data_IF_397241102929
#
_entry.id   IF_397241102929
#
_cell.length_a   1.000
_cell.length_b   1.000
_cell.length_c   1.000
_cell.angle_alpha   90.00
_cell.angle_beta   90.00
_cell.angle_gamma   90.00
#
_symmetry.space_group_name_H-M   'P 1'
#
loop_
_entity.id
_entity.type
_entity.pdbx_description
1 polymer ?
#
# COMPACT_ATOMS: atom_id res chain seq x y z
N UNK A 1 -67.64 -15.17 -37.30
CA UNK A 1 -67.63 -14.49 -36.35
C UNK A 1 -66.25 -14.42 -35.62
N UNK A 2 -65.17 -13.40 -36.57
CA UNK A 2 -64.02 -12.80 -35.70
C UNK A 2 -62.55 -13.78 -35.32
N UNK A 3 -61.49 -13.50 -36.09
CA UNK A 3 -60.44 -13.33 -35.48
C UNK A 3 -59.50 -12.13 -34.31
N UNK A 4 -60.03 -12.70 -33.32
CA UNK A 4 -58.78 -11.46 -32.48
C UNK A 4 -57.88 -11.44 -32.64
N UNK A 5 -57.23 -10.17 -33.15
CA UNK A 5 -56.30 -9.25 -33.36
C UNK A 5 -55.39 -9.56 -31.60
N UNK A 6 -54.93 -9.93 -31.01
CA UNK A 6 -53.61 -9.68 -29.95
C UNK A 6 -52.97 -9.06 -30.57
N UNK A 7 -53.22 -7.12 -30.27
CA UNK A 7 -52.39 -6.06 -30.37
C UNK A 7 -51.44 -6.61 -29.05
N UNK A 8 -50.11 -6.97 -29.33
CA UNK A 8 -48.80 -6.89 -29.22
C UNK A 8 -48.65 -5.05 -28.28
N UNK A 9 -48.54 -5.39 -26.99
CA UNK A 9 -48.19 -4.14 -26.43
C UNK A 9 -46.79 -3.79 -27.08
N UNK A 10 -46.25 -2.40 -26.91
CA UNK A 10 -45.02 -2.15 -27.17
C UNK A 10 -43.98 -2.07 -26.30
N UNK A 11 -43.06 -3.38 -25.95
CA UNK A 11 -42.00 -2.98 -25.30
C UNK A 11 -41.09 -1.90 -25.17
N UNK A 12 -41.67 -1.29 -24.00
CA UNK A 12 -41.31 0.30 -23.57
C UNK A 12 -39.74 -0.43 -23.66
N UNK A 13 -38.78 -0.47 -24.46
CA UNK A 13 -37.62 -0.21 -23.76
C UNK A 13 -36.65 0.89 -23.31
N UNK A 14 -36.85 1.47 -21.62
CA UNK A 14 -36.49 2.40 -20.96
C UNK A 14 -34.69 1.87 -21.00
N UNK A 15 -34.56 2.26 -21.96
CA UNK A 15 -32.71 2.23 -21.35
C UNK A 15 -32.35 2.43 -20.48
N UNK A 16 -31.93 1.93 -19.90
CA UNK A 16 -31.26 2.00 -18.37
C UNK A 16 -29.55 2.65 -18.37
N UNK A 17 -29.43 3.97 -18.25
CA UNK A 17 -28.47 4.51 -18.16
C UNK A 17 -27.19 3.83 -16.85
N UNK A 18 -26.22 3.80 -17.20
CA UNK A 18 -25.29 2.61 -16.13
C UNK A 18 -25.42 3.50 -14.56
N UNK A 19 -25.10 2.74 -14.07
CA UNK A 19 -23.77 3.49 -12.36
C UNK A 19 -22.76 2.98 -12.79
N UNK A 20 -22.52 4.13 -12.62
CA UNK A 20 -20.75 4.78 -12.42
C UNK A 20 -19.95 3.98 -11.33
N UNK A 21 -19.31 2.84 -11.41
CA UNK A 21 -18.34 3.06 -10.11
C UNK A 21 -16.91 4.43 -10.72
N UNK A 22 -17.33 4.92 -9.93
CA UNK A 22 -15.57 5.36 -9.67
C UNK A 22 -14.55 4.83 -8.86
N UNK A 23 -13.41 5.36 -9.42
CA UNK A 23 -11.69 4.39 -8.77
C UNK A 23 -11.82 4.43 -7.16
N UNK A 24 -12.53 5.15 -6.17
CA UNK A 24 -12.97 5.05 -5.39
C UNK A 24 -13.67 3.62 -4.54
N UNK A 25 -14.62 3.31 -5.84
CA UNK A 25 -15.48 2.18 -5.28
C UNK A 25 -16.67 2.94 -5.46
N UNK A 26 -16.76 4.42 -5.36
CA UNK A 26 -18.15 5.12 -5.47
C UNK A 26 -19.34 4.82 -6.48
N UNK A 27 -20.77 4.48 -6.24
CA UNK A 27 -21.41 4.42 -7.18
C UNK A 27 -22.20 5.42 -7.44
N UNK A 28 -21.87 6.27 -8.61
CA UNK A 28 -22.63 7.29 -9.23
C UNK A 28 -23.73 7.30 -10.42
N UNK A 29 -25.08 8.13 -10.80
CA UNK A 29 -25.68 7.87 -11.91
C UNK A 29 -24.38 8.30 -12.93
N UNK A 30 -24.65 7.84 -13.98
CA UNK A 30 -24.25 7.97 -15.23
C UNK A 30 -24.23 9.62 -16.15
N UNK A 31 -23.86 10.54 -16.34
CA UNK A 31 -23.96 11.91 -16.59
C UNK A 31 -23.23 12.21 -17.97
N UNK A 32 -23.93 12.72 -19.00
CA UNK A 32 -22.93 12.32 -20.02
C UNK A 32 -22.12 13.78 -20.56
N UNK A 33 -23.20 15.10 -19.75
CA UNK A 33 -22.57 16.42 -19.64
C UNK A 33 -21.17 16.38 -19.03
N UNK A 34 -21.06 15.31 -18.25
CA UNK A 34 -19.42 15.54 -17.71
C UNK A 34 -18.32 14.90 -18.91
N UNK A 35 -19.14 14.47 -19.10
CA UNK A 35 -18.10 13.69 -21.02
C UNK A 35 -17.93 15.15 -21.90
N UNK A 36 -18.90 15.39 -22.10
CA UNK A 36 -19.09 17.08 -23.00
C UNK A 36 -18.06 18.58 -22.55
N UNK A 37 -18.13 18.11 -21.04
CA UNK A 37 -17.54 19.36 -20.44
C UNK A 37 -15.79 19.06 -20.28
N UNK A 38 -15.47 17.46 -20.62
CA UNK A 38 -13.96 17.23 -20.17
C UNK A 38 -13.77 17.45 -21.63
N UNK A 39 -14.53 16.82 -22.71
CA UNK A 39 -13.84 17.33 -24.15
C UNK A 39 -13.46 18.76 -24.93
N UNK A 40 -15.06 19.29 -24.47
CA UNK A 40 -14.94 20.99 -24.96
C UNK A 40 -13.69 21.31 -24.15
N UNK A 41 -12.95 21.16 -22.49
CA UNK A 41 -11.95 21.54 -22.06
C UNK A 41 -10.89 21.35 -23.27
N UNK A 42 -10.60 20.30 -23.45
CA UNK A 42 -9.41 19.87 -24.16
C UNK A 42 -9.69 20.13 -25.70
N UNK A 43 -10.62 20.51 -26.02
CA UNK A 43 -10.71 21.38 -27.46
C UNK A 43 -10.63 22.96 -27.59
N UNK A 44 -10.70 23.02 -26.17
CA UNK A 44 -10.14 24.48 -26.35
C UNK A 44 -8.57 24.81 -25.80
N UNK A 45 -7.97 23.65 -25.09
CA UNK A 45 -6.81 23.46 -24.98
C UNK A 45 -5.85 23.53 -26.27
N UNK A 46 -6.53 22.58 -27.04
CA UNK A 46 -5.86 22.28 -28.60
C UNK A 46 -6.92 23.64 -29.76
N UNK A 47 -7.45 24.98 -28.94
CA UNK A 47 -7.28 25.45 -29.88
C UNK A 47 -8.44 25.29 -31.02
N UNK A 48 -9.33 24.27 -30.69
CA UNK A 48 -10.24 23.52 -31.18
C UNK A 48 -12.12 24.08 -30.89
N UNK A 49 -12.26 24.79 -31.55
CA UNK A 49 -13.77 25.93 -31.14
C UNK A 49 -14.71 24.99 -31.84
N UNK A 50 -15.15 23.54 -31.90
CA UNK A 50 -16.47 22.81 -32.38
C UNK A 50 -17.17 22.10 -31.31
N UNK A 51 -18.02 22.89 -30.87
CA UNK A 51 -19.56 22.71 -29.53
C UNK A 51 -19.85 21.21 -30.20
N UNK A 52 -20.17 21.05 -31.62
CA UNK A 52 -21.04 20.41 -31.68
C UNK A 52 -20.73 19.24 -32.14
N UNK A 53 -19.08 18.56 -32.64
CA UNK A 53 -18.53 17.93 -32.48
C UNK A 53 -18.07 17.29 -30.66
N UNK A 54 -18.32 18.02 -29.89
CA UNK A 54 -17.98 18.00 -28.46
C UNK A 54 -18.89 16.89 -27.75
N UNK A 55 -20.48 17.75 -27.80
CA UNK A 55 -21.74 17.03 -27.78
C UNK A 55 -21.55 15.77 -28.63
N UNK A 56 -21.52 15.10 -30.25
CA UNK A 56 -21.26 14.33 -30.57
C UNK A 56 -20.64 13.17 -29.95
N UNK A 57 -19.17 13.61 -29.62
CA UNK A 57 -18.55 12.47 -28.92
C UNK A 57 -19.29 11.90 -27.50
N UNK A 58 -19.42 12.82 -27.08
CA UNK A 58 -20.65 12.71 -25.75
C UNK A 58 -21.55 11.59 -25.79
N UNK A 59 -22.26 12.28 -26.69
CA UNK A 59 -23.76 11.26 -27.36
C UNK A 59 -23.40 9.67 -27.93
N UNK A 60 -22.64 9.87 -28.72
CA UNK A 60 -21.80 8.15 -28.88
C UNK A 60 -21.03 7.64 -28.25
N UNK A 61 -20.02 7.89 -27.50
CA UNK A 61 -20.08 7.10 -26.06
C UNK A 61 -21.21 7.01 -24.69
N UNK A 62 -22.17 7.69 -24.92
CA UNK A 62 -23.13 7.83 -24.34
C UNK A 62 -24.45 6.05 -24.33
N UNK A 63 -23.95 6.22 -25.86
CA UNK A 63 -25.34 5.33 -26.55
C UNK A 63 -24.34 4.15 -26.57
N UNK A 64 -23.29 4.14 -26.90
CA UNK A 64 -22.16 2.90 -26.18
C UNK A 64 -22.47 2.25 -24.86
N UNK A 65 -22.69 2.96 -24.36
CA UNK A 65 -22.99 2.55 -22.80
C UNK A 65 -24.38 1.86 -22.16
N UNK A 66 -25.53 2.37 -23.01
CA UNK A 66 -26.64 2.53 -22.83
C UNK A 66 -27.48 1.05 -22.31
N UNK A 67 -26.92 -0.11 -22.85
CA UNK A 67 -27.00 -1.69 -22.51
C UNK A 67 -26.45 -2.26 -21.16
N UNK A 68 -25.00 -1.79 -20.61
CA UNK A 68 -24.81 -1.79 -19.36
C UNK A 68 -25.45 -1.58 -18.34
N UNK A 69 -25.21 -1.85 -16.96
CA UNK A 69 -26.02 -2.10 -15.75
C UNK A 69 -24.90 -1.29 -14.90
N UNK A 70 -23.81 -1.84 -15.12
CA UNK A 70 -22.33 -1.07 -13.96
C UNK A 70 -21.37 -1.13 -15.10
N UNK A 71 -20.71 0.32 -15.33
CA UNK A 71 -19.56 0.51 -15.85
C UNK A 71 -18.39 1.48 -15.54
N UNK A 72 -17.38 0.64 -15.19
CA UNK A 72 -15.91 1.63 -14.57
C UNK A 72 -15.74 3.03 -15.12
N UNK A 73 -15.40 3.99 -14.60
CA UNK A 73 -15.01 5.34 -14.51
C UNK A 73 -13.98 5.37 -15.79
N UNK A 74 -12.78 4.18 -15.83
CA UNK A 74 -12.00 4.01 -16.91
C UNK A 74 -12.68 3.53 -18.48
N UNK A 75 -13.49 2.46 -18.40
CA UNK A 75 -13.99 2.34 -19.44
C UNK A 75 -14.81 3.36 -19.84
N UNK A 76 -15.48 4.55 -19.04
CA UNK A 76 -15.79 5.37 -19.80
C UNK A 76 -14.49 6.38 -20.34
N UNK A 77 -13.82 6.34 -19.83
CA UNK A 77 -12.08 7.10 -20.58
C UNK A 77 -11.94 6.97 -22.06
N UNK A 78 -11.79 5.15 -21.84
CA UNK A 78 -11.11 4.78 -22.87
C UNK A 78 -12.38 4.83 -23.66
N UNK A 79 -13.48 4.83 -24.12
CA UNK A 79 -14.82 5.39 -25.11
C UNK A 79 -14.24 6.60 -25.75
N UNK A 80 -14.19 7.35 -24.67
CA UNK A 80 -14.01 8.77 -25.44
C UNK A 80 -12.87 8.53 -26.25
N UNK A 81 -11.68 8.23 -25.26
CA UNK A 81 -10.46 8.14 -25.83
C UNK A 81 -10.38 7.80 -27.41
N UNK A 82 -11.18 6.40 -27.75
CA UNK A 82 -11.23 6.13 -28.86
C UNK A 82 -11.96 6.77 -29.56
N UNK A 83 -12.78 7.40 -29.22
CA UNK A 83 -13.73 8.25 -30.07
C UNK A 83 -13.38 9.44 -30.64
N UNK A 84 -12.26 9.86 -29.97
CA UNK A 84 -11.83 10.69 -30.05
C UNK A 84 -10.27 10.45 -31.24
N UNK A 85 -9.90 9.40 -30.92
CA UNK A 85 -8.90 8.91 -32.03
C UNK A 85 -9.29 8.56 -33.27
N UNK A 86 -10.43 8.29 -33.66
CA UNK A 86 -11.34 7.47 -34.57
C UNK A 86 -11.74 8.83 -35.50
N UNK A 87 -11.61 10.42 -34.51
CA UNK A 87 -12.44 11.25 -35.14
C UNK A 87 -11.24 12.04 -35.92
N UNK A 88 -11.43 13.42 -36.63
CA UNK A 88 -10.78 14.05 -37.26
C UNK A 88 -10.18 15.08 -36.75
N UNK A 89 -10.01 15.26 -35.20
CA UNK A 89 -8.91 15.96 -34.64
C UNK A 89 -8.26 15.36 -33.89
N UNK A 90 -7.18 14.80 -34.26
CA UNK A 90 -5.77 14.25 -33.07
C UNK A 90 -5.43 15.11 -32.32
N UNK A 91 -4.96 16.79 -32.65
CA UNK A 91 -4.61 17.38 -31.36
C UNK A 91 -5.43 17.16 -30.72
N UNK A 92 -6.92 17.34 -30.82
CA UNK A 92 -7.68 17.43 -29.35
C UNK A 92 -7.57 16.06 -28.66
N UNK A 93 -7.59 14.88 -29.47
CA UNK A 93 -7.52 13.63 -28.91
C UNK A 93 -6.20 13.67 -28.22
N UNK A 94 -4.93 13.73 -28.90
CA UNK A 94 -4.04 14.05 -27.99
C UNK A 94 -3.98 14.89 -26.40
N UNK A 95 -4.67 15.96 -26.49
CA UNK A 95 -4.97 17.06 -25.73
C UNK A 95 -5.64 16.76 -24.48
N UNK A 96 -6.52 15.79 -24.93
CA UNK A 96 -7.26 14.92 -23.94
C UNK A 96 -6.75 14.21 -23.75
N UNK A 97 -5.92 13.28 -23.81
CA UNK A 97 -5.29 11.84 -23.09
C UNK A 97 -3.87 12.51 -22.50
N UNK A 98 -3.38 13.19 -22.81
CA UNK A 98 -2.55 14.24 -21.73
C UNK A 98 -2.97 14.58 -20.78
N UNK A 99 -4.00 15.33 -20.75
CA UNK A 99 -4.72 16.31 -19.69
C UNK A 99 -5.17 15.17 -18.34
N UNK A 100 -6.09 14.30 -19.23
CA UNK A 100 -6.27 12.50 -18.22
C UNK A 100 -5.24 12.46 -17.51
N UNK A 101 -4.16 12.18 -17.95
CA UNK A 101 -2.95 11.71 -17.43
C UNK A 101 -2.46 12.22 -16.22
N UNK A 102 -1.99 13.75 -16.61
CA UNK A 102 -1.82 14.69 -15.72
C UNK A 102 -2.87 14.43 -14.63
N UNK A 103 -4.06 14.38 -14.69
CA UNK A 103 -4.79 14.60 -13.81
C UNK A 103 -5.01 13.38 -13.17
N UNK A 104 -4.62 12.46 -13.49
CA UNK A 104 -4.98 10.61 -13.16
C UNK A 104 -2.56 11.21 -12.11
N UNK A 105 -2.33 11.57 -12.66
CA UNK A 105 -0.98 11.54 -11.58
C UNK A 105 -0.86 12.93 -10.71
N UNK A 106 -1.76 13.50 -10.67
CA UNK A 106 -2.08 14.72 -9.48
C UNK A 106 -3.04 14.29 -8.36
N UNK A 107 -4.00 13.55 -9.02
CA UNK A 107 -4.42 12.45 -7.72
C UNK A 107 -4.09 11.50 -6.89
N UNK A 108 -3.23 10.77 -7.92
CA UNK A 108 -2.17 9.73 -6.81
C UNK A 108 -1.71 10.62 -6.14
N UNK A 109 -0.75 11.64 -6.74
CA UNK A 109 0.48 12.26 -6.14
C UNK A 109 -0.57 13.25 -4.89
N UNK A 110 -1.65 13.50 -4.48
CA UNK A 110 -2.54 14.25 -3.86
C UNK A 110 -3.13 12.66 -2.22
N UNK A 111 -2.63 11.70 -2.63
CA UNK A 111 -3.12 10.94 -1.70
C UNK A 111 -2.02 11.03 -0.91
N UNK A 112 -3.39 10.91 0.73
CA UNK A 112 -2.56 11.01 1.89
C UNK A 112 -0.73 10.27 2.03
N UNK A 113 -1.20 8.63 1.37
CA UNK A 113 0.20 7.90 1.26
C UNK A 113 1.18 8.32 0.62
N UNK A 114 1.41 9.35 -0.47
CA UNK A 114 2.43 9.80 -1.50
C UNK A 114 2.63 11.66 -0.99
N UNK A 115 1.93 11.69 -0.24
CA UNK A 115 2.19 12.51 0.95
C UNK A 115 2.99 12.81 2.03
N UNK A 116 2.63 11.49 2.88
CA UNK A 116 3.46 11.24 3.99
C UNK A 116 4.21 10.50 3.46
N UNK A 117 4.90 9.66 2.62
CA UNK A 117 6.10 9.25 1.75
C UNK A 117 6.84 10.44 1.19
N UNK A 118 6.22 11.52 0.27
CA UNK A 118 7.28 12.86 0.15
C UNK A 118 7.71 13.25 1.00
N UNK A 119 6.79 13.45 2.15
CA UNK A 119 7.19 14.56 3.09
C UNK A 119 8.48 13.51 4.29
N UNK A 120 8.74 12.31 3.95
CA UNK A 120 10.17 11.86 4.46
C UNK A 120 11.23 11.62 3.71
N UNK A 121 10.98 12.10 2.26
CA UNK A 121 11.93 11.71 1.37
C UNK A 121 12.52 13.30 1.36
N UNK A 122 11.57 14.18 1.33
CA UNK A 122 12.19 15.58 1.56
C UNK A 122 12.09 15.99 2.65
N UNK A 123 12.16 14.98 4.00
CA UNK A 123 12.83 15.64 5.08
C UNK A 123 12.03 16.52 5.83
N UNK A 124 10.73 16.96 5.55
CA UNK A 124 9.81 17.77 5.43
C UNK A 124 8.82 17.94 6.57
N UNK A 125 8.81 16.30 7.06
CA UNK A 125 7.44 16.69 8.08
C UNK A 125 8.33 15.72 9.42
N UNK A 126 8.40 16.53 10.15
CA UNK A 126 8.78 16.84 11.79
C UNK A 126 8.56 15.79 12.65
N UNK A 127 7.04 15.70 12.21
CA UNK A 127 6.46 15.00 13.23
C UNK A 127 6.77 13.19 13.08
N UNK A 128 6.91 13.10 12.10
CA UNK A 128 7.63 11.62 11.14
C UNK A 128 8.67 11.15 11.45
N UNK A 129 9.45 12.21 11.18
CA UNK A 129 11.07 12.03 12.03
C UNK A 129 11.05 11.70 13.44
N UNK A 130 10.48 12.06 14.23
CA UNK A 130 10.73 12.02 15.42
C UNK A 130 9.60 11.34 16.13
N UNK A 131 8.78 10.55 15.36
CA UNK A 131 8.33 9.26 16.00
C UNK A 131 8.83 8.49 16.75
N UNK A 132 10.10 8.40 16.73
CA UNK A 132 11.02 7.25 17.37
C UNK A 132 12.41 8.28 17.89
N UNK A 133 12.39 8.48 19.18
CA UNK A 133 13.52 9.13 19.77
C UNK A 133 14.62 8.39 19.87
N UNK A 134 15.18 6.67 19.45
CA UNK A 134 15.95 6.45 19.33
C UNK A 134 16.59 5.69 17.59
N UNK A 135 15.72 6.64 16.77
CA UNK A 135 15.84 6.51 15.16
C UNK A 135 16.68 7.71 14.92
N UNK A 136 17.80 8.13 14.37
CA UNK A 136 18.26 9.26 13.32
C UNK A 136 17.55 9.26 12.08
N UNK A 137 16.66 10.14 11.80
CA UNK A 137 15.99 9.63 10.40
C UNK A 137 16.99 10.35 9.73
N UNK A 138 17.88 10.70 9.76
CA UNK A 138 18.83 11.41 8.64
C UNK A 138 19.78 10.25 8.18
N UNK A 139 19.46 8.85 8.52
CA UNK A 139 20.49 7.65 8.12
C UNK A 139 20.06 7.00 7.21
N UNK A 140 20.17 6.26 6.28
CA UNK A 140 19.49 5.28 5.52
C UNK A 140 19.09 3.95 5.87
N UNK A 141 19.53 3.27 7.22
CA UNK A 141 18.54 2.35 7.31
C UNK A 141 17.38 2.77 8.29
N UNK A 142 17.29 3.84 8.97
CA UNK A 142 15.82 4.40 9.33
C UNK A 142 15.43 4.93 7.88
N UNK A 143 16.00 5.65 7.10
CA UNK A 143 14.18 6.06 6.25
C UNK A 143 13.90 4.65 5.53
N UNK A 144 14.66 3.89 5.52
CA UNK A 144 13.52 2.27 4.79
C UNK A 144 12.89 2.17 5.57
N UNK A 145 13.29 1.53 6.72
CA UNK A 145 12.31 1.56 7.64
C UNK A 145 11.13 2.35 7.89
N UNK A 146 10.99 3.70 8.53
CA UNK A 146 9.96 4.94 8.25
C UNK A 146 9.30 4.38 7.03
N UNK A 147 9.65 4.42 5.67
CA UNK A 147 9.18 4.13 4.38
C UNK A 147 8.12 2.89 4.66
N UNK A 148 8.87 1.50 5.11
CA UNK A 148 7.89 0.60 5.22
C UNK A 148 6.98 0.63 6.03
N UNK A 149 7.20 1.73 7.39
CA UNK A 149 6.52 1.91 8.39
C UNK A 149 5.15 2.37 8.18
N UNK A 150 5.03 3.56 6.83
CA UNK A 150 4.38 4.29 6.35
C UNK A 150 3.34 3.99 5.27
N UNK A 151 3.68 2.73 4.86
CA UNK A 151 3.14 1.84 3.98
C UNK A 151 2.00 0.47 4.78
N UNK A 152 2.96 0.18 6.00
CA UNK A 152 1.91 -0.14 6.90
C UNK A 152 1.25 -0.17 7.35
N UNK A 153 1.28 1.09 8.08
CA UNK A 153 0.05 1.70 8.68
C UNK A 153 -1.16 1.89 8.14
N UNK A 154 -0.44 2.41 6.27
CA UNK A 154 -1.54 3.11 5.49
C UNK A 154 -2.65 1.49 5.74
N UNK A 155 -1.75 0.77 4.61
CA UNK A 155 -2.73 -0.44 4.55
C UNK A 155 -3.33 -1.16 5.68
N UNK A 156 -2.80 -1.36 7.48
CA UNK A 156 -3.64 -1.57 7.70
C UNK A 156 -4.66 -1.27 8.37
N UNK A 157 -4.67 0.11 8.21
CA UNK A 157 -6.37 0.83 8.43
C UNK A 157 -6.68 0.99 7.02
N UNK A 158 -6.44 1.10 6.26
CA UNK A 158 -7.32 0.81 5.38
C UNK A 158 -8.07 -0.73 4.37
N UNK A 159 -7.63 -1.97 5.23
CA UNK A 159 -7.64 -2.67 4.35
C UNK A 159 -7.79 -4.14 5.40
N UNK A 160 -6.89 -3.87 6.88
CA UNK A 160 -6.83 -5.00 7.62
C UNK A 160 -7.16 -4.81 8.62
N UNK A 161 -7.28 -3.39 9.84
CA UNK A 161 -8.13 -3.33 10.89
C UNK A 161 -9.41 -2.72 10.83
N UNK A 162 -10.37 -3.16 11.47
CA UNK A 162 -11.88 -3.08 11.52
C UNK A 162 -12.00 -1.55 11.66
N UNK A 163 -13.13 -0.86 11.26
CA UNK A 163 -13.24 0.73 10.95
C UNK A 163 -13.28 1.31 12.29
N UNK A 164 -14.06 0.86 13.82
CA UNK A 164 -13.95 1.20 14.74
C UNK A 164 -12.70 1.09 15.18
N UNK A 165 -12.22 0.22 15.28
CA UNK A 165 -10.84 0.44 15.65
C UNK A 165 -9.82 1.53 15.28
N UNK A 166 -9.86 1.73 13.91
CA UNK A 166 -9.39 2.58 13.41
C UNK A 166 -9.39 4.18 13.73
N UNK A 167 -10.51 4.07 14.27
CA UNK A 167 -11.61 5.49 14.19
C UNK A 167 -11.15 6.10 15.77
N UNK A 168 -10.90 4.74 16.76
CA UNK A 168 -10.89 4.91 17.90
C UNK A 168 -9.40 4.91 18.37
N UNK A 169 -8.20 5.13 17.15
CA UNK A 169 -6.85 4.96 17.40
C UNK A 169 -6.59 6.55 16.88
N UNK A 170 -7.17 6.62 16.27
CA UNK A 170 -7.16 8.03 15.26
C UNK A 170 -7.97 9.32 16.12
N UNK A 171 -9.12 8.83 17.24
CA UNK A 171 -9.27 10.49 17.87
C UNK A 171 -8.55 10.30 19.43
N UNK A 172 -7.47 9.25 19.59
CA UNK A 172 -6.92 8.52 20.92
C UNK A 172 -7.66 8.47 22.06
N UNK A 173 -8.74 7.65 21.46
CA UNK A 173 -9.72 6.83 22.65
C UNK A 173 -9.07 5.72 22.45
N UNK A 174 -8.20 5.07 22.19
CA UNK A 174 -7.33 3.87 22.45
C UNK A 174 -5.66 4.22 21.65
N UNK A 175 -4.94 3.44 21.71
CA UNK A 175 -3.80 3.46 21.42
C UNK A 175 -3.30 2.45 20.87
N UNK A 176 -3.20 1.89 19.59
CA UNK A 176 -2.64 0.39 18.57
C UNK A 176 -1.17 0.80 19.07
N UNK A 177 -0.70 -0.05 19.58
CA UNK A 177 0.70 -0.03 20.10
C UNK A 177 1.70 -0.66 18.46
N UNK A 178 2.62 0.04 17.96
CA UNK A 178 3.34 -0.53 16.93
C UNK A 178 2.72 -0.55 15.43
N UNK A 179 1.46 0.32 15.35
CA UNK A 179 0.93 0.05 14.07
C UNK A 179 1.65 0.07 13.00
N UNK A 180 2.99 0.57 12.66
CA UNK A 180 3.62 0.68 11.74
C UNK A 180 4.47 -0.92 11.70
N UNK A 181 4.58 -1.67 12.05
CA UNK A 181 4.86 -2.95 11.90
C UNK A 181 3.69 -4.00 11.96
N UNK A 182 2.84 -4.13 12.93
CA UNK A 182 1.57 -5.01 13.01
C UNK A 182 -0.01 -4.18 12.84
N UNK A 183 -0.65 -5.01 12.47
CA UNK A 183 -1.08 -6.14 11.53
C UNK A 183 -0.29 -6.61 10.40
N UNK A 184 0.32 -5.77 9.15
CA UNK A 184 0.24 -5.76 7.87
C UNK A 184 1.84 -6.72 8.06
N UNK A 185 2.74 -6.61 9.03
CA UNK A 185 4.11 -7.98 9.25
C UNK A 185 3.29 -8.59 9.99
N UNK A 186 3.32 -9.97 10.04
CA UNK A 186 3.21 -10.97 11.23
C UNK A 186 4.40 -11.65 12.36
N UNK A 187 4.46 -10.20 12.28
CA UNK A 187 5.86 -10.30 13.72
C UNK A 187 5.13 -10.15 14.92
N UNK A 188 5.77 -10.68 15.73
CA UNK A 188 5.63 -10.71 17.35
C UNK A 188 6.36 -9.38 18.32
N UNK A 189 5.85 -9.18 19.03
CA UNK A 189 6.55 -7.67 20.04
C UNK A 189 7.57 -8.44 20.75
N UNK A 190 7.63 -8.56 22.10
CA UNK A 190 8.59 -9.11 22.27
C UNK A 190 9.14 -10.70 22.86
N UNK A 191 10.30 -11.06 22.84
CA UNK A 191 10.65 -12.34 23.26
C UNK A 191 11.49 -12.77 24.80
N UNK A 192 11.71 -13.79 25.00
CA UNK A 192 13.08 -14.41 25.55
C UNK A 192 13.46 -15.55 24.79
N UNK A 193 14.79 -15.03 24.05
CA UNK A 193 15.67 -15.75 23.39
C UNK A 193 15.71 -17.50 24.17
N UNK A 194 15.64 -18.88 24.22
CA UNK A 194 16.21 -19.58 24.36
C UNK A 194 17.48 -19.96 23.96
N UNK A 195 18.78 -19.06 24.29
CA UNK A 195 19.52 -18.99 24.36
C UNK A 195 21.08 -20.43 24.94
N UNK A 196 20.18 -21.21 25.58
CA UNK A 196 21.07 -22.21 26.27
C UNK A 196 20.24 -23.57 25.09
N UNK A 197 19.56 -23.21 24.80
CA UNK A 197 18.90 -24.26 23.82
C UNK A 197 19.52 -24.61 22.48
N UNK A 198 19.52 -23.06 21.85
CA UNK A 198 20.10 -22.55 20.85
C UNK A 198 21.71 -23.27 20.94
N UNK A 199 22.33 -22.77 21.81
CA UNK A 199 23.96 -23.19 22.11
C UNK A 199 24.40 -24.50 22.57
N UNK A 200 23.37 -25.12 22.91
CA UNK A 200 23.60 -26.84 23.62
C UNK A 200 22.92 -27.77 22.57
N UNK A 201 22.27 -27.61 21.25
CA UNK A 201 21.82 -28.21 20.17
C UNK A 201 21.93 -28.00 18.99
N UNK A 202 22.75 -27.30 18.41
CA UNK A 202 23.23 -26.25 17.31
C UNK A 202 21.49 -25.57 16.78
N UNK A 203 22.06 -24.70 15.90
CA UNK A 203 20.64 -24.01 15.27
C UNK A 203 21.43 -23.86 13.51
N UNK A 204 20.36 -23.05 12.98
CA UNK A 204 20.55 -22.61 11.26
C UNK A 204 20.34 -21.08 11.81
N UNK A 205 21.68 -21.10 11.62
CA UNK A 205 21.42 -18.89 10.94
C UNK A 205 21.62 -18.58 10.26
N UNK A 206 20.51 -17.93 9.12
CA UNK A 206 20.34 -17.46 7.76
C UNK A 206 21.19 -19.04 6.92
N UNK A 207 22.02 -19.11 6.37
CA UNK A 207 22.11 -19.95 5.49
C UNK A 207 23.82 -21.29 6.36
N UNK A 208 23.96 -20.79 7.10
CA UNK A 208 24.79 -21.30 8.32
C UNK A 208 24.53 -22.26 9.29
N UNK A 209 25.03 -23.58 9.13
CA UNK A 209 24.58 -24.71 10.55
C UNK A 209 25.46 -24.22 11.44
N UNK A 210 25.19 -23.62 12.88
CA UNK A 210 26.17 -23.59 13.77
C UNK A 210 25.67 -24.24 14.72
N UNK A 211 27.33 -25.25 14.45
CA UNK A 211 27.76 -26.25 16.10
C UNK A 211 27.57 -25.47 17.70
N UNK A 212 27.43 -26.34 18.28
CA UNK A 212 27.81 -26.07 19.77
C UNK A 212 29.25 -25.04 19.97
N UNK A 213 29.17 -23.73 20.37
CA UNK A 213 30.69 -23.71 20.48
C UNK A 213 31.54 -23.99 21.25
N UNK A 214 32.91 -24.18 21.19
CA UNK A 214 33.96 -24.79 21.81
C UNK A 214 35.22 -23.50 23.03
N UNK A 215 34.36 -22.38 22.68
CA UNK A 215 35.01 -21.41 23.33
C UNK A 215 33.87 -20.00 23.89
N UNK A 216 34.55 -19.57 24.95
CA UNK A 216 33.58 -18.39 25.19
C UNK A 216 33.62 -17.46 24.06
N UNK A 217 34.49 -17.16 23.69
CA UNK A 217 34.75 -16.06 22.22
C UNK A 217 33.89 -16.40 21.37
N UNK A 218 33.81 -17.62 20.97
CA UNK A 218 32.96 -17.54 19.64
C UNK A 218 31.24 -18.06 20.43
N UNK A 219 30.44 -18.41 21.79
CA UNK A 219 29.47 -18.22 22.53
C UNK A 219 28.97 -16.74 22.51
N UNK A 220 29.86 -15.99 22.71
CA UNK A 220 29.48 -14.77 22.48
C UNK A 220 29.41 -14.14 21.13
N UNK A 221 30.06 -14.54 20.45
CA UNK A 221 29.66 -13.81 18.93
C UNK A 221 28.72 -14.21 18.43
N UNK A 222 28.52 -15.60 18.90
CA UNK A 222 27.14 -16.05 18.17
C UNK A 222 26.17 -15.42 18.69
N UNK A 223 25.87 -15.29 20.36
CA UNK A 223 25.09 -14.82 21.08
C UNK A 223 24.71 -13.15 20.61
N UNK A 224 25.86 -12.54 20.19
CA UNK A 224 25.40 -11.44 18.78
C UNK A 224 24.97 -11.15 18.25
N UNK A 225 25.43 -12.26 17.48
CA UNK A 225 24.40 -12.92 16.13
C UNK A 225 23.06 -12.95 15.50
N UNK A 226 22.93 -13.64 17.40
CA UNK A 226 21.07 -13.92 17.51
C UNK A 226 20.62 -12.96 18.12
N UNK A 227 20.97 -12.28 18.79
CA UNK A 227 20.32 -11.03 19.15
C UNK A 227 19.87 -9.90 17.75
N UNK A 228 20.86 -9.77 17.10
CA UNK A 228 20.62 -9.24 15.63
C UNK A 228 19.48 -9.40 14.91
N UNK A 229 19.95 -11.03 14.45
CA UNK A 229 18.85 -11.64 13.91
C UNK A 229 17.24 -11.34 14.63
N UNK A 230 17.37 -11.92 15.58
CA UNK A 230 15.71 -11.77 16.84
C UNK A 230 15.24 -10.41 16.57
N UNK A 231 16.11 -9.53 17.01
CA UNK A 231 15.71 -7.81 16.98
C UNK A 231 15.32 -7.58 15.51
N UNK A 232 15.59 -8.51 13.97
CA UNK A 232 15.23 -7.69 13.20
C UNK A 232 14.12 -8.66 12.48
N UNK A 233 13.70 -9.74 13.55
CA UNK A 233 12.05 -10.38 12.96
C UNK A 233 10.90 -10.22 13.86
N UNK A 234 11.41 -9.78 15.32
CA UNK A 234 10.44 -8.57 16.05
C UNK A 234 10.48 -6.93 16.15
N UNK A 235 9.21 -6.76 16.16
CA UNK A 235 8.97 -4.60 16.26
C UNK A 235 9.16 -4.72 18.49
N UNK A 236 10.14 -5.11 19.13
CA UNK A 236 9.92 -4.91 21.02
C UNK A 236 11.15 -5.62 21.09
N UNK A 237 11.34 -5.25 22.08
CA UNK A 237 12.47 -6.00 23.17
C UNK A 237 12.60 -7.43 22.91
N UNK A 238 13.89 -7.24 22.76
CA UNK A 238 14.83 -8.65 22.86
C UNK A 238 15.55 -9.23 24.25
N UNK A 239 15.12 -10.38 24.53
CA UNK A 239 15.81 -10.28 26.37
C UNK A 239 16.80 -11.68 26.35
N UNK A 240 17.74 -11.95 26.97
CA UNK A 240 18.51 -12.99 27.34
C UNK A 240 18.13 -13.45 28.46
N UNK A 241 17.46 -14.17 29.48
CA UNK A 241 17.48 -14.75 30.46
C UNK A 241 18.74 -15.51 31.44
N UNK A 242 19.14 -15.17 32.16
CA UNK A 242 20.76 -16.03 33.07
C UNK A 242 21.53 -16.27 32.38
N UNK A 243 22.07 -15.27 31.33
CA UNK A 243 23.69 -15.24 30.18
C UNK A 243 24.64 -16.10 31.40
N UNK A 244 24.62 -15.01 32.05
CA UNK A 244 25.84 -15.86 33.30
C UNK A 244 25.67 -17.25 33.15
N UNK A 245 24.77 -17.32 33.69
CA UNK A 245 24.59 -19.24 34.08
C UNK A 245 25.02 -20.01 32.53
N UNK A 246 23.87 -19.35 31.42
CA UNK A 246 24.49 -19.93 29.97
C UNK A 246 25.74 -20.20 29.85
N UNK A 247 26.78 -18.96 29.64
CA UNK A 247 28.00 -19.16 29.60
C UNK A 247 29.12 -19.70 30.26
N UNK A 248 28.71 -19.74 31.75
CA UNK A 248 29.43 -20.56 32.63
C UNK A 248 30.48 -21.39 32.59
N UNK A 249 29.83 -22.23 31.95
CA UNK A 249 30.53 -23.63 31.69
C UNK A 249 31.51 -23.92 30.12
N UNK A 250 31.73 -22.70 29.89
CA UNK A 250 32.38 -22.25 28.75
C UNK A 250 33.47 -21.68 29.65
N UNK A 251 33.35 -20.66 29.84
CA UNK A 251 34.20 -20.07 30.40
C UNK A 251 35.14 -21.13 31.80
N UNK A 252 33.96 -21.84 32.62
CA UNK A 252 35.59 -22.94 33.72
C UNK A 252 35.81 -24.35 32.73
N UNK A 253 35.74 -24.28 31.71
CA UNK A 253 36.54 -25.49 30.74
C UNK A 253 38.09 -24.01 30.08
N UNK A 254 37.49 -22.91 29.66
CA UNK A 254 38.68 -22.62 29.27
C UNK A 254 40.22 -22.09 30.47
N UNK A 255 39.36 -22.12 31.86
CA UNK A 255 40.03 -22.33 32.83
C UNK A 255 40.84 -22.83 33.19
N UNK A 256 40.41 -24.34 33.27
CA UNK A 256 40.74 -25.39 33.15
C UNK A 256 41.87 -25.72 31.84
N UNK A 257 41.81 -25.76 30.90
CA UNK A 257 42.41 -25.79 29.55
C UNK A 257 43.79 -24.95 29.99
N UNK A 258 43.43 -23.63 30.45
CA UNK A 258 44.94 -22.35 30.88
C UNK A 258 45.69 -23.03 31.92
N UNK A 259 45.11 -23.62 32.77
CA UNK A 259 45.49 -24.64 33.69
C UNK A 259 46.40 -25.41 33.31
N UNK A 260 45.95 -26.40 32.67
CA UNK A 260 46.80 -27.65 31.97
C UNK A 260 48.01 -27.10 31.43
N UNK A 261 47.91 -26.02 30.93
CA UNK A 261 48.91 -25.92 29.60
C UNK A 261 50.37 -24.79 30.46
N UNK A 262 49.90 -24.70 31.72
CA UNK A 262 50.94 -23.62 32.90
C UNK A 262 51.99 -24.65 33.57
#
# INVERSE_FOLDING_TARGET
MKADLLKSDPVNTRHQLPIVIKRDGCKVPFNSSLIQQAVSRAASAAGIDNAEYCQQVAQVVGEALLDKSQVDINEIQDAVENQLMSGPYKKLARAYIEYRHDRDVTRELRGRLNQEIRGLVEQSNVALLNENANKDSKVIPTQRDLLAGIVAKHYAKQHILPRDVVLAHERGEIHYHDLDYSPFFPMFNCMLIDLKGMLTKGFKMGNAEIDTPKSISTATAVTAQIIAQVASHIYGGTTINRIDEILAPLCDREFQQAQSRG
#
